data_IF_862933205767
#
_entry.id   IF_862933205767
#
_cell.length_a   1.000
_cell.length_b   1.000
_cell.length_c   1.000
_cell.angle_alpha   90.00
_cell.angle_beta   90.00
_cell.angle_gamma   90.00
#
_symmetry.space_group_name_H-M   'P 1'
#
loop_
_entity.id
_entity.type
_entity.pdbx_description
1 polymer ?
#
# COMPACT_ATOMS: atom_id res chain seq x y z
N UNK A 1 4.31 -44.69 80.48
CA UNK A 1 3.43 -44.39 80.43
C UNK A 1 3.34 -42.48 80.70
N UNK A 2 3.21 -42.01 79.71
CA UNK A 2 2.73 -40.60 79.22
C UNK A 2 4.71 -39.45 79.86
N UNK A 3 5.07 -39.19 78.33
CA UNK A 3 4.96 -38.35 76.96
C UNK A 3 5.52 -36.98 77.44
N UNK A 4 6.21 -36.32 76.93
CA UNK A 4 6.66 -34.83 76.05
C UNK A 4 7.50 -33.93 77.36
N UNK A 5 8.29 -33.34 76.71
CA UNK A 5 8.31 -32.69 75.16
C UNK A 5 9.84 -31.94 74.66
N UNK A 6 10.68 -32.39 73.99
CA UNK A 6 12.08 -31.92 73.34
C UNK A 6 11.36 -30.44 72.66
N UNK A 7 11.90 -29.43 73.23
CA UNK A 7 12.32 -28.12 72.91
C UNK A 7 12.81 -27.97 71.44
N UNK A 8 13.52 -26.44 70.78
CA UNK A 8 14.15 -25.83 70.17
C UNK A 8 14.13 -26.36 68.66
N UNK A 9 13.76 -25.28 67.71
CA UNK A 9 14.53 -24.16 67.83
C UNK A 9 14.17 -23.17 66.07
N UNK A 10 14.37 -22.13 66.17
CA UNK A 10 13.94 -21.12 64.75
C UNK A 10 15.29 -21.21 64.30
N UNK A 11 15.01 -21.68 62.85
CA UNK A 11 16.09 -21.58 61.41
C UNK A 11 14.91 -21.42 60.62
N UNK A 12 14.17 -19.87 59.94
CA UNK A 12 13.49 -19.96 58.62
C UNK A 12 14.55 -19.87 57.43
N UNK A 13 14.66 -21.16 56.85
CA UNK A 13 15.18 -21.06 55.77
C UNK A 13 13.99 -20.38 54.77
N UNK A 14 14.28 -19.46 54.09
CA UNK A 14 14.24 -18.69 52.98
C UNK A 14 14.12 -19.29 51.65
N UNK A 15 13.26 -20.04 50.95
CA UNK A 15 13.00 -20.75 49.87
C UNK A 15 12.79 -20.11 48.57
N UNK A 16 13.55 -19.21 47.98
CA UNK A 16 13.25 -18.08 46.84
C UNK A 16 13.25 -19.48 45.70
N UNK A 17 11.64 -19.41 45.32
CA UNK A 17 11.98 -19.72 44.11
C UNK A 17 11.84 -18.81 42.76
N UNK A 18 12.52 -19.25 42.06
CA UNK A 18 13.01 -18.47 41.34
C UNK A 18 12.09 -19.31 39.99
N UNK A 19 11.06 -18.52 40.07
CA UNK A 19 9.94 -19.34 38.66
C UNK A 19 10.59 -18.58 37.07
N UNK A 20 11.49 -19.76 36.66
CA UNK A 20 11.84 -19.39 35.65
C UNK A 20 10.68 -19.43 34.72
N UNK A 21 10.22 -18.07 34.37
CA UNK A 21 9.04 -17.72 33.28
C UNK A 21 10.42 -17.97 31.94
N UNK A 22 10.35 -19.26 31.18
CA UNK A 22 10.63 -19.26 30.34
C UNK A 22 9.38 -18.55 28.80
N UNK A 23 10.11 -18.12 27.84
CA UNK A 23 8.97 -17.25 27.16
C UNK A 23 8.64 -18.33 26.65
N UNK A 24 6.99 -18.77 26.92
CA UNK A 24 5.76 -18.92 26.06
C UNK A 24 5.72 -18.38 24.75
N UNK A 25 6.54 -18.85 23.55
CA UNK A 25 6.40 -17.90 22.03
C UNK A 25 5.08 -19.59 21.83
N UNK A 26 4.01 -18.37 21.84
CA UNK A 26 2.31 -18.89 21.70
C UNK A 26 3.30 -19.30 19.73
N UNK A 27 3.16 -20.50 20.02
CA UNK A 27 3.19 -21.00 18.44
C UNK A 27 1.50 -20.96 18.23
N UNK A 28 1.56 -20.01 17.32
CA UNK A 28 -0.18 -19.60 16.36
C UNK A 28 -0.03 -21.01 15.70
N UNK A 29 -0.58 -22.01 16.19
CA UNK A 29 -1.17 -22.84 14.72
C UNK A 29 -1.52 -22.20 13.83
N UNK A 30 -1.73 -21.66 12.93
CA UNK A 30 -2.49 -21.52 11.92
C UNK A 30 -3.04 -22.41 11.45
N UNK A 31 -4.12 -22.66 11.25
CA UNK A 31 -5.34 -23.81 10.72
C UNK A 31 -4.68 -24.41 9.73
N UNK A 32 -4.34 -25.23 9.61
CA UNK A 32 -4.16 -26.19 8.95
C UNK A 32 -5.03 -27.19 8.12
N UNK A 33 -5.79 -26.99 7.25
CA UNK A 33 -6.92 -27.84 6.69
C UNK A 33 -6.56 -28.53 5.63
N UNK A 34 -7.78 -29.93 5.33
CA UNK A 34 -7.46 -30.41 4.13
C UNK A 34 -8.34 -30.02 2.92
N UNK A 35 -7.96 -30.15 1.95
CA UNK A 35 -9.26 -29.83 0.67
C UNK A 35 -8.57 -30.76 -0.23
N UNK A 36 -9.73 -30.79 -1.22
CA UNK A 36 -9.77 -31.76 -2.51
C UNK A 36 -9.19 -30.32 -3.43
N UNK A 37 -8.52 -31.22 -4.21
CA UNK A 37 -7.41 -30.51 -5.35
C UNK A 37 -7.65 -31.15 -6.81
N UNK A 38 -8.16 -30.22 -7.71
CA UNK A 38 -8.06 -30.97 -9.18
C UNK A 38 -6.91 -31.94 -9.60
N UNK A 39 -5.57 -31.72 -8.81
CA UNK A 39 -4.55 -31.89 -9.20
C UNK A 39 -3.71 -31.91 -7.90
N UNK A 40 -2.55 -32.92 -8.17
CA UNK A 40 -1.61 -33.18 -7.42
C UNK A 40 -0.91 -31.78 -7.23
N UNK A 41 -1.12 -31.16 -6.11
CA UNK A 41 -0.55 -29.81 -5.47
C UNK A 41 1.17 -29.94 -5.07
N UNK A 42 2.43 -29.49 -5.85
CA UNK A 42 3.70 -29.57 -4.77
C UNK A 42 3.42 -28.30 -3.59
N UNK A 43 3.81 -28.91 -2.68
CA UNK A 43 4.06 -28.01 -1.21
C UNK A 43 4.59 -26.66 -1.62
N UNK A 44 4.84 -25.89 -0.64
CA UNK A 44 4.76 -24.38 -1.14
C UNK A 44 3.71 -23.58 -2.12
N UNK A 45 3.36 -24.23 -3.36
CA UNK A 45 2.44 -23.39 -3.78
C UNK A 45 1.30 -22.95 -3.39
N UNK A 46 0.99 -21.69 -3.89
CA UNK A 46 0.03 -20.47 -3.54
C UNK A 46 -1.16 -21.12 -4.10
N UNK A 47 -2.64 -20.98 -3.18
CA UNK A 47 -3.86 -21.75 -3.66
C UNK A 47 -4.70 -20.60 -3.43
N UNK A 48 -5.71 -21.08 -4.29
CA UNK A 48 -7.02 -19.92 -4.14
C UNK A 48 -8.39 -20.92 -4.07
N UNK A 49 -8.98 -20.60 -3.27
CA UNK A 49 -10.38 -21.68 -2.97
C UNK A 49 -11.35 -21.31 -4.69
N UNK A 50 -11.35 -22.26 -4.77
CA UNK A 50 -12.22 -22.71 -6.47
C UNK A 50 -13.92 -22.70 -5.98
N UNK A 51 -15.06 -21.59 -6.67
CA UNK A 51 -16.36 -22.46 -6.69
C UNK A 51 -16.79 -21.52 -5.20
N UNK A 52 -18.11 -21.58 -5.25
CA UNK A 52 -19.22 -21.04 -4.30
C UNK A 52 -19.18 -22.12 -2.99
N UNK A 53 -18.50 -23.49 -3.28
CA UNK A 53 -18.38 -24.59 -2.07
C UNK A 53 -17.25 -24.96 -0.98
N UNK A 54 -16.37 -23.75 -1.29
CA UNK A 54 -15.19 -23.73 -0.30
C UNK A 54 -14.50 -24.90 -0.13
N UNK A 55 -14.67 -25.82 -0.20
CA UNK A 55 -14.00 -27.20 -0.29
C UNK A 55 -13.20 -27.39 -1.61
N UNK A 56 -12.77 -26.95 -2.43
CA UNK A 56 -12.12 -27.54 -2.79
C UNK A 56 -10.75 -25.95 -3.61
N UNK A 57 -9.52 -26.77 -3.96
CA UNK A 57 -8.58 -25.25 -3.54
C UNK A 57 -7.80 -25.79 -5.39
N UNK A 58 -7.67 -24.53 -6.14
CA UNK A 58 -6.90 -24.65 -7.02
C UNK A 58 -5.89 -23.79 -7.17
N UNK A 59 -4.83 -24.14 -8.13
CA UNK A 59 -3.79 -23.01 -7.81
C UNK A 59 -3.64 -21.59 -8.09
N UNK A 60 -3.31 -20.90 -7.12
CA UNK A 60 -3.57 -19.26 -7.33
C UNK A 60 -2.89 -18.87 -8.94
N UNK A 61 -3.80 -18.02 -9.06
CA UNK A 61 -3.47 -16.93 -10.55
C UNK A 61 -3.10 -15.75 -10.45
N UNK A 62 -2.87 -14.93 -11.15
CA UNK A 62 -2.36 -13.62 -11.53
C UNK A 62 -3.79 -12.38 -11.56
N UNK A 63 -4.86 -13.37 -12.51
CA UNK A 63 -6.00 -12.68 -12.57
C UNK A 63 -7.00 -12.63 -11.15
N UNK A 64 -6.94 -13.61 -10.16
CA UNK A 64 -7.78 -13.98 -9.51
C UNK A 64 -7.37 -13.58 -7.69
N UNK A 65 -6.13 -12.73 -7.98
CA UNK A 65 -5.39 -12.11 -6.83
C UNK A 65 -6.21 -11.88 -5.06
N UNK A 66 -7.66 -11.63 -5.13
CA UNK A 66 -8.34 -11.66 -3.72
C UNK A 66 -8.94 -12.88 -3.89
N UNK A 67 -8.97 -13.96 -4.38
CA UNK A 67 -9.11 -15.11 -4.23
C UNK A 67 -7.88 -15.99 -3.43
N UNK A 68 -6.87 -15.59 -3.47
CA UNK A 68 -5.83 -15.71 -2.56
C UNK A 68 -6.06 -16.84 -0.98
N UNK A 69 -6.18 -17.97 -0.70
CA UNK A 69 -6.74 -18.56 0.07
C UNK A 69 -5.43 -18.92 1.70
N UNK A 70 -4.12 -19.54 0.73
CA UNK A 70 -3.07 -19.94 1.82
C UNK A 70 -2.10 -20.73 0.60
N UNK A 71 -1.22 -21.70 1.43
CA UNK A 71 -0.26 -22.24 0.87
C UNK A 71 -0.44 -23.53 1.20
N UNK A 72 0.29 -24.86 0.09
CA UNK A 72 0.51 -25.93 0.24
C UNK A 72 1.18 -26.44 1.10
N UNK A 73 0.94 -27.55 2.26
CA UNK A 73 2.06 -27.88 3.12
C UNK A 73 1.96 -29.07 3.20
N UNK A 74 3.00 -29.89 3.99
CA UNK A 74 3.77 -31.05 3.89
C UNK A 74 2.51 -31.83 4.93
N UNK A 75 2.53 -32.91 4.98
CA UNK A 75 1.38 -33.81 5.68
C UNK A 75 1.99 -33.63 7.18
N UNK A 76 3.42 -33.78 6.87
CA UNK A 76 4.46 -34.10 8.24
C UNK A 76 4.11 -32.47 9.12
N UNK A 77 3.91 -31.78 8.63
CA UNK A 77 3.54 -30.53 9.52
C UNK A 77 2.58 -29.92 10.02
N UNK A 78 1.29 -30.85 9.85
CA UNK A 78 0.15 -30.87 10.43
C UNK A 78 0.14 -31.49 11.37
N UNK A 79 -0.08 -30.77 12.77
CA UNK A 79 -0.66 -31.63 14.19
C UNK A 79 -1.33 -32.23 14.30
N UNK A 80 -2.75 -31.95 13.47
CA UNK A 80 -3.93 -32.74 13.62
C UNK A 80 -4.02 -33.16 12.32
N UNK A 81 -4.21 -34.14 11.77
CA UNK A 81 -4.36 -35.07 10.59
C UNK A 81 -6.19 -35.87 10.81
N UNK A 82 -6.65 -34.95 9.83
CA UNK A 82 -8.61 -35.34 8.81
C UNK A 82 -7.91 -35.83 7.81
N UNK A 83 -7.71 -36.74 7.61
CA UNK A 83 -7.55 -37.62 6.37
C UNK A 83 -9.07 -38.30 5.95
N UNK A 84 -9.36 -37.48 5.24
CA UNK A 84 -10.54 -38.39 4.66
C UNK A 84 -10.66 -39.11 3.34
N UNK A 85 -10.13 -40.00 3.37
CA UNK A 85 -9.87 -41.06 2.60
C UNK A 85 -10.62 -41.33 1.29
N UNK A 86 -12.07 -40.23 0.93
CA UNK A 86 -12.78 -40.08 0.44
C UNK A 86 -12.66 -39.33 -0.89
N UNK A 87 -11.45 -38.61 -0.29
CA UNK A 87 -11.06 -36.77 -1.50
C UNK A 87 -9.79 -37.34 -2.18
N UNK A 88 -10.48 -37.20 -3.37
CA UNK A 88 -9.51 -37.53 -4.39
C UNK A 88 -7.98 -35.83 -4.73
N UNK A 89 -7.10 -36.60 -4.77
CA UNK A 89 -5.96 -35.62 -4.38
C UNK A 89 -6.45 -34.38 -3.16
N UNK A 90 -6.06 -35.29 -2.53
CA UNK A 90 -6.10 -34.31 -0.92
C UNK A 90 -4.98 -33.19 -0.90
N UNK A 91 -5.09 -32.34 -0.61
CA UNK A 91 -4.54 -31.13 -0.35
C UNK A 91 -4.35 -30.34 1.21
N UNK A 92 -2.94 -30.47 1.35
CA UNK A 92 -2.89 -29.38 2.74
C UNK A 92 -2.78 -28.07 2.83
N UNK A 93 -3.75 -27.05 3.33
CA UNK A 93 -3.48 -26.15 2.93
C UNK A 93 -3.60 -25.22 4.33
N UNK A 94 -2.11 -24.13 4.51
CA UNK A 94 -2.59 -23.38 5.83
C UNK A 94 -2.65 -22.03 5.28
N UNK A 95 -3.51 -21.55 5.90
CA UNK A 95 -4.29 -19.82 5.70
C UNK A 95 -3.20 -18.90 6.65
N UNK A 96 -2.70 -19.39 7.61
CA UNK A 96 -1.84 -18.12 8.62
C UNK A 96 -0.47 -19.33 8.98
N UNK A 97 0.10 -18.34 9.52
CA UNK A 97 1.25 -19.08 9.77
C UNK A 97 2.29 -18.72 9.25
N UNK A 98 3.52 -19.22 9.72
CA UNK A 98 5.10 -19.08 8.64
C UNK A 98 5.59 -20.61 7.96
N UNK A 99 5.39 -20.59 6.65
CA UNK A 99 4.75 -21.88 6.05
C UNK A 99 5.99 -21.52 4.75
N UNK A 100 6.91 -22.90 4.20
CA UNK A 100 7.72 -22.53 3.12
C UNK A 100 7.17 -22.60 1.94
N UNK A 101 7.01 -21.02 1.10
CA UNK A 101 6.17 -20.71 -0.01
C UNK A 101 7.41 -20.79 -1.46
N UNK A 102 6.70 -21.02 -2.49
CA UNK A 102 7.31 -20.52 -3.85
C UNK A 102 7.52 -19.46 -4.24
N UNK A 103 8.50 -18.96 -4.13
CA UNK A 103 8.89 -17.14 -4.51
C UNK A 103 9.92 -17.35 -6.22
N UNK A 104 9.66 -16.43 -6.48
CA UNK A 104 10.39 -15.70 -7.72
C UNK A 104 11.19 -14.54 -7.55
N UNK A 105 12.32 -14.78 -8.41
CA UNK A 105 13.15 -13.03 -8.40
C UNK A 105 12.74 -12.44 -9.74
N UNK A 106 10.91 -12.86 -10.52
CA UNK A 106 10.62 -11.95 -11.25
C UNK A 106 10.45 -10.20 -10.96
N UNK A 107 9.69 -9.85 -9.71
CA UNK A 107 10.13 -8.62 -9.43
C UNK A 107 10.90 -7.97 -8.78
N UNK A 108 12.67 -8.59 -8.50
CA UNK A 108 13.51 -8.21 -8.35
C UNK A 108 14.12 -9.22 -6.86
N UNK A 109 14.77 -9.37 -6.09
CA UNK A 109 14.98 -10.08 -5.08
C UNK A 109 14.51 -9.00 -3.64
N UNK A 110 13.68 -10.77 -3.21
CA UNK A 110 13.08 -10.95 -1.69
C UNK A 110 14.03 -10.68 -0.25
N UNK A 111 13.66 -9.31 0.38
CA UNK A 111 14.28 -9.13 1.51
C UNK A 111 13.40 -9.81 2.60
N UNK A 112 14.25 -9.98 3.80
CA UNK A 112 13.59 -10.49 5.06
C UNK A 112 12.46 -8.96 5.41
N UNK A 113 11.46 -9.07 5.72
CA UNK A 113 10.41 -8.08 5.71
C UNK A 113 9.49 -7.87 4.93
N UNK A 114 9.98 -8.15 3.64
CA UNK A 114 9.12 -7.64 2.32
C UNK A 114 7.94 -8.15 2.11
N UNK A 115 7.01 -7.38 1.89
CA UNK A 115 5.73 -8.24 1.21
C UNK A 115 6.01 -8.59 -0.22
N UNK A 116 5.05 -9.78 -0.42
CA UNK A 116 5.00 -10.92 -1.61
C UNK A 116 3.66 -10.84 -1.95
N UNK A 117 3.29 -11.16 -3.10
CA UNK A 117 2.44 -11.14 -3.96
C UNK A 117 2.60 -11.90 -5.06
N UNK A 118 1.74 -12.36 -5.83
CA UNK A 118 1.46 -13.89 -6.79
C UNK A 118 2.23 -12.99 -8.04
N UNK A 119 3.18 -14.09 -8.25
CA UNK A 119 3.90 -13.77 -9.86
C UNK A 119 2.78 -13.82 -10.93
N UNK A 120 3.69 -13.69 -12.02
CA UNK A 120 2.68 -14.36 -13.33
C UNK A 120 2.99 -16.08 -13.42
N UNK A 121 4.00 -16.78 -12.60
CA UNK A 121 3.42 -17.97 -12.67
C UNK A 121 3.02 -18.50 -11.88
N UNK A 122 2.15 -18.66 -12.26
CA UNK A 122 0.57 -19.60 -10.80
C UNK A 122 1.10 -20.27 -10.15
N UNK A 123 0.57 -19.62 -8.73
CA UNK A 123 1.10 -20.52 -7.75
C UNK A 123 2.46 -20.16 -7.05
N UNK A 124 3.26 -18.99 -7.53
CA UNK A 124 4.49 -18.71 -6.97
C UNK A 124 3.98 -16.82 -6.54
N UNK A 125 4.96 -16.62 -5.07
CA UNK A 125 4.98 -15.70 -5.13
C UNK A 125 6.17 -14.95 -6.02
N UNK A 126 5.96 -13.37 -5.55
CA UNK A 126 7.55 -12.66 -6.26
C UNK A 126 7.50 -11.04 -4.98
N UNK A 127 8.32 -10.29 -4.97
CA UNK A 127 8.09 -9.25 -4.41
C UNK A 127 7.29 -8.63 -4.40
N UNK A 128 6.10 -8.09 -3.89
CA UNK A 128 4.84 -7.07 -4.04
C UNK A 128 5.76 -5.67 -4.34
N UNK A 129 4.90 -5.01 -5.69
CA UNK A 129 5.16 -4.12 -5.88
C UNK A 129 4.05 -2.79 -5.32
N UNK A 130 3.58 -2.66 -5.98
CA UNK A 130 2.98 -1.14 -5.93
C UNK A 130 1.15 -1.25 -5.25
N UNK A 131 0.96 -0.52 -4.74
CA UNK A 131 -0.81 -1.19 -4.11
C UNK A 131 -1.53 -1.02 -5.85
N UNK A 132 -1.09 0.12 -6.74
CA UNK A 132 -1.46 0.08 -7.81
C UNK A 132 -1.73 -1.00 -9.35
N UNK A 133 -0.59 -1.60 -9.16
CA UNK A 133 -0.02 -3.01 -9.45
C UNK A 133 -0.90 -4.42 -8.79
N UNK A 134 -0.61 -4.27 -7.23
CA UNK A 134 -0.92 -5.33 -7.20
C UNK A 134 -1.98 -4.91 -5.70
N UNK A 135 -3.07 -5.05 -5.63
CA UNK A 135 -4.08 -4.57 -4.32
C UNK A 135 -4.08 -5.64 -3.30
N UNK A 136 -3.21 -6.30 -3.44
CA UNK A 136 -3.68 -7.66 -2.54
C UNK A 136 -2.08 -8.33 -2.40
N UNK A 137 -1.50 -8.71 -1.34
CA UNK A 137 -0.81 -9.30 -0.76
C UNK A 137 -1.37 -10.37 0.14
N UNK A 138 -0.05 -11.64 -0.39
CA UNK A 138 0.04 -12.70 0.15
C UNK A 138 0.57 -12.74 1.74
N UNK A 139 1.25 -12.42 2.59
CA UNK A 139 2.11 -12.08 3.04
C UNK A 139 3.47 -11.54 3.46
N UNK A 140 4.44 -11.66 4.40
CA UNK A 140 5.61 -11.43 4.77
C UNK A 140 6.70 -12.29 4.63
N UNK A 141 7.54 -12.43 3.96
CA UNK A 141 8.80 -12.91 3.94
C UNK A 141 9.30 -12.97 5.17
N UNK A 142 10.35 -13.81 5.02
CA UNK A 142 10.93 -14.46 6.69
C UNK A 142 12.43 -13.87 6.32
N UNK A 143 12.64 -15.04 5.22
CA UNK A 143 13.99 -14.55 4.63
C UNK A 143 14.55 -14.33 3.31
N UNK A 144 15.71 -13.85 3.31
CA UNK A 144 16.07 -13.42 1.58
C UNK A 144 16.17 -14.35 1.10
N UNK A 145 15.66 -13.97 -0.68
CA UNK A 145 16.15 -14.73 -1.31
C UNK A 145 16.47 -13.62 -3.06
N UNK A 146 17.44 -14.41 -3.08
CA UNK A 146 18.15 -13.41 -4.21
C UNK A 146 18.55 -14.41 -5.60
N UNK A 147 17.91 -15.60 -5.76
CA UNK A 147 18.02 -16.14 -6.23
C UNK A 147 19.10 -16.97 -6.93
N UNK A 148 20.72 -16.91 -5.51
CA UNK A 148 21.35 -17.56 -5.82
C UNK A 148 22.02 -18.96 -4.92
N UNK A 149 20.84 -18.76 -3.96
CA UNK A 149 20.70 -19.91 -2.80
C UNK A 149 19.89 -21.17 -3.58
N UNK A 150 19.20 -22.20 -2.85
CA UNK A 150 18.31 -23.23 -3.32
C UNK A 150 17.24 -22.75 -4.10
N UNK A 151 17.84 -22.60 -5.50
CA UNK A 151 16.60 -22.68 -6.31
C UNK A 151 16.14 -23.66 -6.82
N UNK A 152 14.68 -23.72 -7.10
CA UNK A 152 14.28 -25.08 -7.13
C UNK A 152 14.18 -25.24 -8.80
N UNK A 153 13.70 -23.98 -9.43
CA UNK A 153 13.61 -24.19 -10.86
C UNK A 153 13.86 -23.02 -11.51
N UNK A 154 14.10 -22.54 -12.61
CA UNK A 154 14.33 -21.59 -13.50
C UNK A 154 13.59 -21.66 -14.40
N UNK A 155 13.07 -20.41 -14.73
CA UNK A 155 11.80 -20.32 -15.89
C UNK A 155 12.11 -18.95 -16.83
N UNK A 156 12.02 -18.75 -18.31
CA UNK A 156 12.26 -18.11 -18.65
C UNK A 156 10.68 -16.79 -18.90
N UNK A 157 10.65 -16.18 -18.67
CA UNK A 157 9.38 -15.56 -19.05
C UNK A 157 9.14 -14.11 -19.79
N UNK A 158 8.57 -14.18 -21.01
CA UNK A 158 8.34 -13.27 -21.72
C UNK A 158 7.76 -11.74 -20.83
N UNK A 159 8.13 -10.73 -21.48
CA UNK A 159 7.63 -9.75 -20.78
C UNK A 159 6.23 -9.20 -21.55
N UNK A 160 5.09 -8.35 -20.66
CA UNK A 160 3.85 -7.95 -21.43
C UNK A 160 4.21 -7.21 -22.95
N UNK A 161 5.62 -6.94 -23.36
CA UNK A 161 5.46 -6.73 -24.50
C UNK A 161 6.13 -7.19 -25.46
N UNK A 162 6.16 -8.79 -24.94
CA UNK A 162 6.74 -9.69 -26.06
C UNK A 162 8.00 -9.81 -26.28
N UNK A 163 9.10 -8.98 -26.20
CA UNK A 163 10.74 -8.58 -26.83
C UNK A 163 11.65 -9.15 -25.60
N UNK A 164 11.66 -9.35 -24.79
CA UNK A 164 12.63 -9.95 -23.78
C UNK A 164 12.15 -11.46 -22.65
N UNK A 165 12.72 -12.65 -23.21
CA UNK A 165 12.60 -13.00 -22.58
C UNK A 165 13.64 -13.49 -20.90
N UNK A 166 13.19 -12.41 -19.86
CA UNK A 166 13.45 -12.37 -18.39
C UNK A 166 13.81 -13.83 -18.12
N UNK A 167 15.05 -14.06 -17.60
CA UNK A 167 15.18 -15.30 -17.01
C UNK A 167 14.64 -15.45 -15.01
N UNK A 168 13.76 -16.15 -15.09
CA UNK A 168 13.38 -16.31 -13.56
C UNK A 168 13.44 -17.15 -12.63
N UNK A 169 14.55 -17.01 -11.63
CA UNK A 169 14.61 -17.90 -10.65
C UNK A 169 13.64 -18.17 -9.67
N UNK A 170 13.43 -19.80 -9.34
CA UNK A 170 12.54 -20.22 -8.48
C UNK A 170 12.97 -20.59 -7.46
N UNK A 171 12.59 -20.53 -6.07
CA UNK A 171 13.35 -20.81 -5.02
C UNK A 171 11.71 -20.97 -3.98
N UNK A 172 12.20 -21.75 -2.90
CA UNK A 172 11.32 -21.55 -1.47
C UNK A 172 11.63 -21.29 -0.29
N UNK A 173 11.01 -20.36 0.18
CA UNK A 173 11.83 -19.25 1.56
C UNK A 173 10.36 -19.14 2.66
N UNK A 174 10.29 -19.15 3.92
CA UNK A 174 9.96 -19.15 4.81
C UNK A 174 8.68 -17.99 4.79
N UNK A 175 7.26 -17.66 4.33
CA UNK A 175 6.40 -16.63 4.34
C UNK A 175 5.58 -16.54 5.59
N UNK A 176 5.39 -15.82 6.20
CA UNK A 176 4.01 -15.32 7.00
C UNK A 176 3.22 -15.15 6.25
N UNK A 177 1.86 -15.80 5.93
CA UNK A 177 0.94 -15.87 5.30
C UNK A 177 0.02 -14.96 6.03
N UNK A 178 -0.29 -13.79 5.87
CA UNK A 178 -1.42 -13.08 6.34
C UNK A 178 -1.77 -12.26 4.84
N UNK A 179 -2.93 -12.59 4.72
CA UNK A 179 -3.46 -11.98 3.41
C UNK A 179 -4.06 -10.56 3.19
N UNK A 180 -4.19 -9.14 3.02
CA UNK A 180 -4.39 -8.47 3.31
C UNK A 180 -3.78 -7.45 2.19
N UNK A 181 -4.63 -6.01 2.04
CA UNK A 181 -4.73 -5.15 1.22
C UNK A 181 -2.82 -4.66 1.21
N UNK A 182 -2.31 -4.08 -0.18
CA UNK A 182 -0.90 -4.13 -0.22
C UNK A 182 -0.62 -2.74 0.17
N UNK A 183 -0.09 -2.77 1.72
CA UNK A 183 0.64 -1.41 2.49
C UNK A 183 1.46 -0.53 1.51
N UNK A 184 1.99 -1.44 0.28
CA UNK A 184 3.27 -0.33 -0.32
C UNK A 184 2.24 0.81 -0.70
N UNK A 185 2.87 2.03 -0.43
CA UNK A 185 1.98 2.96 -1.07
C UNK A 185 2.71 3.22 -2.57
N UNK A 186 1.57 4.27 -3.42
CA UNK A 186 1.63 4.47 -4.22
C UNK A 186 3.63 4.59 -4.81
N UNK A 187 4.20 4.03 -5.78
CA UNK A 187 5.15 4.62 -6.28
C UNK A 187 4.63 5.77 -7.52
N UNK A 188 4.52 6.56 -6.73
CA UNK A 188 4.12 8.29 -7.64
C UNK A 188 5.62 8.47 -8.48
N UNK A 189 5.73 7.29 -9.86
CA UNK A 189 6.41 7.65 -10.68
C UNK A 189 5.25 8.51 -11.73
N UNK A 190 5.55 9.59 -11.00
CA UNK A 190 5.45 10.89 -12.00
C UNK A 190 5.90 12.01 -11.25
N UNK A 191 7.15 12.55 -11.29
CA UNK A 191 7.27 14.08 -11.18
C UNK A 191 7.19 14.22 -10.07
N UNK A 192 8.06 13.77 -8.90
CA UNK A 192 8.13 14.50 -7.80
C UNK A 192 8.38 16.00 -7.69
N UNK A 193 7.70 17.02 -8.28
CA UNK A 193 7.90 18.17 -7.86
C UNK A 193 7.35 18.76 -6.42
N UNK A 194 7.83 18.73 -5.25
CA UNK A 194 8.13 18.92 -3.93
C UNK A 194 6.62 19.80 -3.22
N UNK A 195 5.36 19.35 -3.76
CA UNK A 195 4.71 20.50 -3.16
C UNK A 195 4.37 20.01 -1.73
N UNK A 196 4.25 21.17 -1.53
CA UNK A 196 3.30 20.98 0.27
C UNK A 196 1.94 19.90 0.24
N UNK A 197 1.38 19.52 1.12
CA UNK A 197 0.51 18.42 0.93
C UNK A 197 -1.04 18.99 1.24
N UNK A 198 -0.91 20.90 1.89
CA UNK A 198 -1.80 21.61 2.14
C UNK A 198 -2.10 22.10 0.36
N UNK A 199 -0.63 22.57 -0.46
CA UNK A 199 -1.26 23.13 -2.17
C UNK A 199 -2.09 21.82 -2.93
N UNK A 200 -1.57 20.64 -2.26
CA UNK A 200 -1.89 19.35 -3.30
C UNK A 200 -3.78 19.31 -3.11
N UNK A 201 -3.87 19.35 -1.16
CA UNK A 201 -5.40 18.79 -0.82
C UNK A 201 -6.59 20.61 -1.16
N UNK A 202 -5.58 21.95 -1.97
CA UNK A 202 -6.40 22.90 -2.10
C UNK A 202 -6.93 22.42 -3.43
N UNK A 203 -5.68 22.37 -4.46
CA UNK A 203 -5.94 21.63 -5.65
C UNK A 203 -6.75 20.60 -6.10
N UNK A 204 -6.66 19.88 -4.92
CA UNK A 204 -8.08 18.46 -5.43
C UNK A 204 -9.01 18.80 -4.64
N UNK A 205 -9.48 19.64 -3.53
CA UNK A 205 -10.51 19.91 -3.39
C UNK A 205 -11.34 20.96 -4.33
N UNK A 206 -10.67 21.52 -5.34
CA UNK A 206 -11.20 22.52 -5.99
C UNK A 206 -11.29 21.90 -7.67
N UNK A 207 -10.44 20.70 -7.90
CA UNK A 207 -10.59 19.87 -9.14
C UNK A 207 -11.34 18.61 -9.14
N UNK A 208 -12.07 18.53 -7.79
CA UNK A 208 -12.62 17.14 -7.39
C UNK A 208 -11.61 15.83 -7.90
N UNK A 209 -10.16 15.86 -8.49
CA UNK A 209 -10.01 15.06 -8.76
C UNK A 209 -8.12 15.21 -8.26
N UNK A 210 -7.79 13.80 -8.53
CA UNK A 210 -5.90 14.10 -8.18
C UNK A 210 -5.31 14.75 -9.47
N UNK A 211 -4.78 15.81 -9.37
CA UNK A 211 -4.44 16.77 -9.65
C UNK A 211 -3.02 17.03 -10.50
N UNK A 212 -1.89 16.49 -11.42
CA UNK A 212 -0.81 17.08 -11.49
C UNK A 212 0.14 17.93 -10.90
N UNK A 213 0.90 17.83 -9.51
CA UNK A 213 1.78 18.66 -9.71
C UNK A 213 1.92 19.95 -10.45
N UNK A 214 2.85 19.56 -11.65
CA UNK A 214 3.11 20.70 -12.75
C UNK A 214 1.96 21.52 -12.85
N UNK A 215 0.91 21.69 -12.99
CA UNK A 215 -0.53 22.23 -12.97
C UNK A 215 -0.98 23.20 -12.08
N UNK A 216 -1.01 22.57 -10.90
CA UNK A 216 -0.90 23.09 -9.67
C UNK A 216 0.32 24.62 -9.13
N UNK A 217 1.22 23.97 -9.72
CA UNK A 217 2.29 25.36 -9.90
C UNK A 217 1.97 26.56 -10.91
N UNK A 218 1.38 25.80 -12.32
CA UNK A 218 0.94 26.31 -13.40
C UNK A 218 0.01 27.69 -12.83
N UNK A 219 -0.77 26.98 -12.18
CA UNK A 219 -2.68 27.63 -11.65
C UNK A 219 -1.92 28.78 -10.23
N UNK A 220 -0.93 28.59 -9.64
CA UNK A 220 -0.11 29.70 -8.83
C UNK A 220 0.93 30.96 -9.23
N UNK A 221 1.33 30.27 -10.31
CA UNK A 221 1.77 31.18 -11.57
C UNK A 221 0.77 32.23 -11.67
N UNK A 222 -0.19 31.93 -12.43
CA UNK A 222 -1.53 32.42 -13.52
C UNK A 222 -2.03 33.33 -11.98
N UNK A 223 -2.49 32.31 -11.24
CA UNK A 223 -3.23 33.10 -9.96
C UNK A 223 -2.25 34.66 -9.41
N UNK A 224 -0.92 34.40 -9.56
CA UNK A 224 0.25 35.88 -9.18
C UNK A 224 -0.02 36.87 -10.07
N UNK A 225 0.26 36.33 -11.33
CA UNK A 225 -0.35 37.57 -12.51
C UNK A 225 -1.28 38.22 -12.27
N UNK A 226 -2.34 37.12 -12.71
CA UNK A 226 -3.62 37.62 -12.68
C UNK A 226 -3.71 38.57 -11.27
N UNK A 227 -3.35 38.36 -10.15
CA UNK A 227 -3.58 39.27 -8.89
C UNK A 227 -2.22 40.69 -8.97
N UNK A 228 -1.27 40.71 -9.46
CA UNK A 228 -0.36 41.62 -9.86
C UNK A 228 -0.98 42.97 -10.73
N UNK A 229 -1.23 42.23 -11.68
CA UNK A 229 -2.14 43.16 -12.89
C UNK A 229 -3.00 43.62 -12.14
N UNK A 230 -4.07 43.32 -11.00
CA UNK A 230 -5.30 43.83 -10.95
C UNK A 230 -4.58 44.85 -9.79
N UNK A 231 -3.73 44.72 -8.61
CA UNK A 231 -3.21 45.36 -8.00
C UNK A 231 -2.43 46.93 -9.09
N UNK A 232 -1.81 46.76 -9.94
CA UNK A 232 -1.05 47.29 -10.58
C UNK A 232 -2.52 48.94 -11.38
N UNK A 233 -3.65 47.90 -12.19
CA UNK A 233 -4.74 48.65 -12.47
C UNK A 233 -5.44 49.66 -11.41
N UNK A 234 -5.52 48.66 -10.18
CA UNK A 234 -6.52 49.70 -9.49
C UNK A 234 -5.75 50.65 -8.41
N UNK A 235 -4.10 50.48 -8.43
CA UNK A 235 -3.21 51.36 -7.68
C UNK A 235 -3.06 52.30 -8.76
N UNK A 236 -3.30 52.25 -9.97
CA UNK A 236 -2.93 53.66 -10.77
C UNK A 236 -4.27 54.48 -11.17
N UNK A 237 -5.27 53.47 -10.84
CA UNK A 237 -6.82 54.03 -10.97
C UNK A 237 -6.64 54.84 -9.83
N UNK A 238 -7.09 54.30 -8.63
CA UNK A 238 -7.02 55.32 -7.18
C UNK A 238 -6.11 56.51 -7.07
N UNK A 239 -5.11 56.47 -7.81
CA UNK A 239 -4.32 57.56 -6.86
C UNK A 239 -4.62 58.44 -8.32
N UNK A 240 -4.47 58.30 -9.53
CA UNK A 240 -4.78 58.79 -10.47
C UNK A 240 -6.15 59.87 -10.29
N UNK A 241 -7.28 58.97 -9.85
CA UNK A 241 -8.66 59.87 -9.52
C UNK A 241 -8.88 60.56 -7.96
N UNK A 242 -7.71 60.14 -6.93
CA UNK A 242 -7.09 61.16 -6.03
C UNK A 242 -6.64 62.69 -6.47
N UNK A 243 -5.70 62.42 -7.59
CA UNK A 243 -5.00 63.70 -8.22
C UNK A 243 -6.03 64.38 -8.82
N UNK A 244 -6.88 63.82 -8.95
CA UNK A 244 -8.05 64.14 -10.14
C UNK A 244 -8.96 65.41 -9.30
N UNK A 245 -9.08 64.62 -8.30
CA UNK A 245 -10.27 65.23 -7.18
C UNK A 245 -9.81 66.35 -6.66
N UNK A 246 -8.63 66.18 -5.99
CA UNK A 246 -7.90 67.11 -5.29
C UNK A 246 -7.81 68.96 -6.24
N UNK A 247 -7.45 68.53 -7.51
CA UNK A 247 -7.31 69.61 -8.63
C UNK A 247 -8.42 69.81 -9.18
N UNK A 248 -9.43 69.33 -9.26
CA UNK A 248 -10.99 70.01 -9.60
C UNK A 248 -11.70 68.98 -8.88
N UNK A 249 -12.76 69.92 -7.64
CA UNK A 249 -13.71 69.54 -7.08
C UNK A 249 -14.95 69.29 -7.18
N UNK A 250 -15.13 70.29 -8.14
CA UNK A 250 -16.35 70.06 -8.92
C UNK A 250 -16.63 68.91 -9.98
N UNK A 251 -15.89 68.25 -10.23
CA UNK A 251 -15.83 67.42 -11.20
C UNK A 251 -15.83 65.49 -10.55
N UNK A 252 -16.11 65.80 -9.48
CA UNK A 252 -16.35 64.73 -7.95
C UNK A 252 -17.44 63.82 -9.02
N UNK A 253 -18.46 63.84 -9.03
CA UNK A 253 -19.21 62.68 -9.92
C UNK A 253 -19.16 61.96 -10.82
N UNK A 254 -18.31 62.84 -11.95
CA UNK A 254 -17.82 61.90 -12.97
C UNK A 254 -15.91 61.28 -12.36
N UNK A 255 -15.58 61.68 -12.01
CA UNK A 255 -13.95 61.23 -11.33
C UNK A 255 -14.34 59.67 -10.99
N UNK A 256 -15.25 59.71 -9.41
CA UNK A 256 -16.20 58.77 -8.70
C UNK A 256 -16.38 57.59 -9.98
N UNK A 257 -17.68 57.81 -10.60
CA UNK A 257 -18.07 56.96 -11.81
C UNK A 257 -16.71 56.37 -12.52
N UNK A 258 -15.75 57.12 -13.01
CA UNK A 258 -13.66 56.92 -13.90
C UNK A 258 -13.60 55.67 -12.52
N UNK A 259 -13.86 56.44 -11.44
CA UNK A 259 -12.69 55.07 -10.42
C UNK A 259 -13.66 53.86 -9.90
N UNK A 260 -15.14 54.07 -10.37
CA UNK A 260 -15.97 52.57 -9.90
C UNK A 260 -15.81 51.45 -11.28
N UNK A 261 -15.48 52.38 -12.21
CA UNK A 261 -15.18 51.49 -13.50
C UNK A 261 -14.12 50.85 -13.86
N UNK A 262 -13.06 51.61 -12.67
CA UNK A 262 -11.00 50.95 -12.83
C UNK A 262 -11.39 49.85 -11.70
N UNK A 263 -12.36 50.35 -10.65
CA UNK A 263 -12.09 49.20 -9.64
C UNK A 263 -13.02 47.91 -10.13
N UNK A 264 -14.07 47.53 -10.82
CA UNK A 264 -14.93 46.88 -11.60
C UNK A 264 -14.29 46.16 -12.70
N UNK A 265 -13.22 46.61 -13.48
CA UNK A 265 -12.38 46.60 -14.49
C UNK A 265 -11.04 45.74 -13.43
N UNK A 266 -10.72 45.60 -12.37
CA UNK A 266 -9.43 44.93 -11.76
C UNK A 266 -10.43 43.49 -11.00
N UNK A 267 -11.63 44.00 -10.55
CA UNK A 267 -12.39 42.71 -10.08
C UNK A 267 -12.49 41.82 -11.20
N UNK A 268 -13.08 42.20 -12.31
CA UNK A 268 -13.03 41.20 -13.59
C UNK A 268 -11.69 40.74 -14.03
N UNK A 269 -10.52 41.34 -13.79
CA UNK A 269 -9.44 40.94 -14.29
C UNK A 269 -9.57 39.48 -13.28
N UNK A 270 -9.66 39.54 -12.03
CA UNK A 270 -9.40 38.23 -11.01
C UNK A 270 -10.06 37.25 -10.73
N UNK A 271 -11.55 37.94 -11.90
CA UNK A 271 -12.39 36.90 -11.74
C UNK A 271 -12.30 35.86 -13.42
N UNK A 272 -11.50 36.35 -14.11
CA UNK A 272 -11.35 35.66 -15.61
C UNK A 272 -9.87 35.26 -15.08
N UNK A 273 -8.86 35.52 -14.02
CA UNK A 273 -7.93 34.68 -13.75
C UNK A 273 -8.46 33.85 -12.81
N UNK A 274 -9.30 33.31 -12.05
CA UNK A 274 -9.12 32.53 -11.23
C UNK A 274 -10.27 31.41 -12.18
N UNK A 275 -11.01 31.84 -12.61
CA UNK A 275 -11.55 31.19 -14.04
C UNK A 275 -10.44 30.10 -15.05
N UNK A 276 -9.91 31.01 -15.59
CA UNK A 276 -8.69 30.04 -16.01
C UNK A 276 -8.19 29.40 -15.31
N UNK A 277 -7.54 29.45 -13.78
CA UNK A 277 -6.94 28.44 -13.13
C UNK A 277 -7.97 27.46 -12.85
N UNK A 278 -9.35 27.57 -12.86
CA UNK A 278 -10.72 26.34 -12.59
C UNK A 278 -10.44 25.58 -13.49
N UNK A 279 -10.49 26.43 -14.93
CA UNK A 279 -10.03 25.22 -16.26
C UNK A 279 -8.84 24.83 -16.47
N UNK A 280 -7.89 24.94 -15.83
CA UNK A 280 -6.78 24.57 -16.22
C UNK A 280 -6.40 22.95 -14.97
N UNK A 281 -7.31 23.24 -13.59
CA UNK A 281 -6.90 22.07 -12.72
C UNK A 281 -8.33 21.20 -13.32
N UNK A 282 -9.15 21.65 -14.23
CA UNK A 282 -10.50 20.27 -14.62
C UNK A 282 -10.09 20.05 -15.65
N UNK A 283 -9.73 20.82 -16.76
CA UNK A 283 -8.72 19.88 -17.28
C UNK A 283 -7.66 18.59 -17.42
#
# INVERSE_FOLDING_TARGET
MNISRIGSGVVAVIVTAVAAVAPVWSLSTGGVQSYAADNSMSTGTIVQLAGKDANQVTVAKQAQLENMFGVVVDRSEVSIQISDDSIANQTYVAASGAHNTLVSTQNGEIKKGDFVTLSAIDGVAMKAGTRDQQKTVFGRAQQDFNGKGVVLSTTSLKDTSGKDAKTVKIGAIPVTVDIKTNPNEKEKISTKANLPEQLQRVGEQIAEKEVNPIRIYLSIAITIISLIVAVIVVYSGVRSSVISIGRNPMSKKSIFRALLEVILTGLLIVIVGLFAVYLLLKL
#
